data_IF_564269259384
#
_entry.id   IF_564269259384
#
_cell.length_a   1.000
_cell.length_b   1.000
_cell.length_c   1.000
_cell.angle_alpha   90.00
_cell.angle_beta   90.00
_cell.angle_gamma   90.00
#
_symmetry.space_group_name_H-M   'P 1'
#
loop_
_entity.id
_entity.type
_entity.pdbx_description
1 polymer ?
#
# COMPACT_ATOMS: atom_id res chain seq x y z
N UNK A 1 -35.27 33.67 25.21
CA UNK A 1 -33.40 33.60 25.30
C UNK A 1 -32.94 32.51 25.80
N UNK A 2 -32.63 31.82 24.31
CA UNK A 2 -32.66 30.53 23.93
C UNK A 2 -31.24 30.15 23.79
N UNK A 3 -30.25 29.90 24.63
CA UNK A 3 -28.82 29.04 24.65
C UNK A 3 -28.67 28.19 23.55
N UNK A 4 -28.70 27.71 22.00
CA UNK A 4 -28.38 26.18 21.41
C UNK A 4 -27.01 26.32 22.52
N UNK A 5 -26.77 25.12 22.70
CA UNK A 5 -25.77 24.44 23.55
C UNK A 5 -25.12 23.73 21.96
N UNK A 6 -23.70 23.69 21.53
CA UNK A 6 -22.93 22.97 20.63
C UNK A 6 -22.67 21.75 21.26
N UNK A 7 -23.83 20.55 20.88
CA UNK A 7 -23.50 19.34 21.36
C UNK A 7 -23.25 19.04 19.91
N UNK A 8 -21.41 17.84 19.48
CA UNK A 8 -21.62 17.04 18.61
C UNK A 8 -20.06 17.59 17.74
N UNK A 9 -19.23 18.38 18.10
CA UNK A 9 -18.19 18.41 17.32
C UNK A 9 -16.98 17.60 18.42
N UNK A 10 -16.84 17.37 19.91
CA UNK A 10 -16.39 17.18 20.94
C UNK A 10 -16.45 15.67 20.16
N UNK A 11 -17.31 15.00 20.23
CA UNK A 11 -17.60 13.28 19.91
C UNK A 11 -16.80 12.95 18.89
N UNK A 12 -17.44 13.89 17.71
CA UNK A 12 -17.00 13.48 16.16
C UNK A 12 -15.12 13.05 16.44
N UNK A 13 -14.58 14.23 17.31
CA UNK A 13 -13.02 14.74 17.29
C UNK A 13 -12.50 13.10 18.00
N UNK A 14 -13.76 12.78 19.06
CA UNK A 14 -12.56 11.78 20.15
C UNK A 14 -12.86 10.45 19.75
N UNK A 15 -14.13 10.23 18.42
CA UNK A 15 -14.42 8.96 17.95
C UNK A 15 -13.00 9.10 16.94
N UNK A 16 -13.24 9.69 16.15
CA UNK A 16 -11.86 9.93 15.20
C UNK A 16 -10.74 9.37 15.51
N UNK A 17 -10.36 10.15 16.90
CA UNK A 17 -8.96 9.73 17.64
C UNK A 17 -8.75 8.63 18.15
N UNK A 18 -10.28 7.76 19.03
CA UNK A 18 -9.60 6.46 18.97
C UNK A 18 -10.08 5.20 17.85
N UNK A 19 -10.40 5.66 16.53
CA UNK A 19 -10.08 5.02 15.51
C UNK A 19 -8.27 4.95 15.19
N UNK A 20 -8.18 5.93 15.12
CA UNK A 20 -6.67 6.21 15.21
C UNK A 20 -5.76 5.25 15.80
N UNK A 21 -6.07 5.30 17.43
CA UNK A 21 -5.43 5.01 18.67
C UNK A 21 -5.50 3.40 18.32
N UNK A 22 -6.42 2.63 17.39
CA UNK A 22 -6.50 1.58 17.48
C UNK A 22 -5.34 0.67 17.05
N UNK A 23 -4.55 1.11 15.88
CA UNK A 23 -3.55 0.45 15.63
C UNK A 23 -2.28 0.14 16.74
N UNK A 24 -2.43 1.40 17.88
CA UNK A 24 -1.26 1.01 18.59
C UNK A 24 -0.87 0.31 19.98
N UNK A 25 -2.10 -0.27 19.82
CA UNK A 25 -2.51 -1.20 21.26
C UNK A 25 -2.05 -2.69 20.61
N UNK A 26 -2.16 -2.89 19.23
CA UNK A 26 -1.60 -4.31 18.92
C UNK A 26 0.08 -4.24 18.56
N UNK A 27 0.64 -3.24 19.06
CA UNK A 27 1.92 -3.39 19.54
C UNK A 27 2.59 -4.23 20.86
N UNK A 28 1.80 -5.51 20.88
CA UNK A 28 2.34 -6.17 22.40
C UNK A 28 2.99 -7.53 22.01
N UNK A 29 3.18 -8.04 20.88
CA UNK A 29 4.19 -9.23 21.13
C UNK A 29 5.34 -8.82 19.70
N UNK A 30 6.30 -9.26 20.37
CA UNK A 30 7.76 -9.39 19.72
C UNK A 30 8.17 -9.32 17.89
N UNK A 31 7.04 -8.58 17.56
CA UNK A 31 7.70 -7.88 15.81
C UNK A 31 8.80 -6.98 15.98
N UNK A 32 9.94 -7.85 15.87
CA UNK A 32 10.75 -6.97 14.62
C UNK A 32 10.14 -5.78 13.67
N UNK A 33 10.65 -4.48 14.19
CA UNK A 33 10.04 -3.32 13.02
C UNK A 33 10.66 -3.07 11.85
N UNK A 34 10.30 -3.64 11.19
CA UNK A 34 11.10 -4.21 10.06
C UNK A 34 10.10 -2.53 8.70
N UNK A 35 11.15 -2.16 7.67
CA UNK A 35 10.47 -0.94 7.15
C UNK A 35 10.80 -1.27 5.38
N UNK A 36 9.87 -0.74 4.79
CA UNK A 36 9.65 -0.96 3.63
C UNK A 36 9.95 0.43 2.80
N UNK A 37 11.22 0.55 2.12
CA UNK A 37 11.54 1.75 0.43
C UNK A 37 10.54 1.73 -0.36
N UNK A 38 9.71 2.14 -0.50
CA UNK A 38 8.66 2.12 -1.82
C UNK A 38 9.34 3.47 -2.74
N UNK A 39 9.12 3.08 -4.18
CA UNK A 39 9.07 3.83 -5.44
C UNK A 39 7.85 3.55 -6.23
N UNK A 40 7.03 4.32 -6.45
CA UNK A 40 6.16 3.81 -7.88
C UNK A 40 5.87 5.06 -8.88
N UNK A 41 6.60 4.85 -9.79
CA UNK A 41 6.56 5.42 -11.26
C UNK A 41 5.19 5.66 -12.08
N UNK A 42 4.93 6.33 -12.52
CA UNK A 42 3.90 6.56 -13.55
C UNK A 42 4.80 6.88 -14.60
N UNK A 43 4.63 6.58 -15.90
CA UNK A 43 5.11 7.55 -17.32
C UNK A 43 3.89 7.68 -17.95
N UNK A 44 3.22 8.73 -18.23
CA UNK A 44 2.30 8.77 -19.48
C UNK A 44 2.97 9.12 -20.82
N UNK A 45 2.43 8.11 -21.27
CA UNK A 45 2.77 8.08 -23.07
C UNK A 45 1.92 8.68 -24.03
N UNK A 46 0.59 8.49 -23.70
CA UNK A 46 -0.65 9.61 -24.06
C UNK A 46 -1.90 9.27 -23.45
N UNK A 47 -2.86 9.78 -23.92
CA UNK A 47 -4.31 10.02 -23.10
C UNK A 47 -4.76 8.26 -22.65
N UNK A 48 -4.26 7.17 -23.27
CA UNK A 48 -4.76 6.12 -23.16
C UNK A 48 -3.66 5.53 -23.02
N UNK A 49 -2.59 5.10 -23.05
CA UNK A 49 -1.21 4.74 -22.02
C UNK A 49 -0.62 5.15 -21.24
N UNK A 50 -0.31 4.54 -20.75
CA UNK A 50 0.83 4.39 -19.36
C UNK A 50 1.95 3.24 -19.05
N UNK A 51 3.13 3.85 -18.85
CA UNK A 51 4.16 3.23 -17.96
C UNK A 51 3.96 3.10 -16.72
N UNK A 52 4.18 1.90 -15.91
CA UNK A 52 3.97 1.76 -14.55
C UNK A 52 5.35 1.03 -13.93
N UNK A 53 6.12 1.82 -13.15
CA UNK A 53 7.08 1.06 -12.26
C UNK A 53 7.19 0.85 -10.92
N UNK A 54 7.67 -0.28 -10.43
CA UNK A 54 8.04 0.08 -9.26
C UNK A 54 9.36 -0.79 -8.42
N UNK A 55 9.49 -0.05 -7.10
CA UNK A 55 11.04 -0.36 -6.52
C UNK A 55 10.38 -0.48 -5.25
N UNK A 56 10.41 -1.68 -4.64
CA UNK A 56 10.46 -2.17 -2.78
C UNK A 56 11.82 -2.59 -2.32
N UNK A 57 12.13 -1.81 -1.68
CA UNK A 57 13.10 -2.53 -1.00
C UNK A 57 13.08 -2.57 0.37
N UNK A 58 12.59 -4.00 1.05
CA UNK A 58 12.56 -4.06 2.58
C UNK A 58 13.08 -4.49 3.05
N UNK A 59 13.16 -4.54 4.68
CA UNK A 59 14.30 -4.64 5.66
C UNK A 59 13.17 -5.57 6.61
N UNK A 60 14.28 -6.39 7.40
CA UNK A 60 13.72 -7.05 8.53
C UNK A 60 13.69 -6.71 9.51
N UNK A 61 14.34 -5.39 9.63
CA UNK A 61 14.97 -4.13 10.90
C UNK A 61 14.80 -2.70 10.03
N UNK A 62 15.41 -1.55 10.73
CA UNK A 62 15.27 -0.57 10.59
C UNK A 62 16.28 0.07 9.14
N UNK A 63 17.25 -0.30 9.11
CA UNK A 63 18.34 -0.28 7.67
C UNK A 63 19.21 -1.99 8.11
N UNK A 64 19.31 -2.13 6.24
CA UNK A 64 20.78 -3.08 5.91
C UNK A 64 20.23 -4.46 5.93
N UNK A 65 19.24 -5.01 6.56
CA UNK A 65 18.65 -6.64 6.46
C UNK A 65 17.70 -6.25 5.82
N UNK A 66 18.11 -7.25 4.42
CA UNK A 66 17.26 -7.13 3.23
C UNK A 66 16.35 -7.98 3.69
N UNK A 67 15.09 -8.09 3.37
CA UNK A 67 13.74 -9.33 3.69
C UNK A 67 13.25 -9.07 2.05
N UNK A 68 13.40 -8.85 1.26
CA UNK A 68 12.95 -8.72 -0.32
C UNK A 68 13.05 -7.41 -1.40
N UNK A 69 13.50 -7.39 -2.15
CA UNK A 69 13.48 -6.51 -3.29
C UNK A 69 12.38 -7.14 -4.31
N UNK A 70 11.45 -5.73 -4.57
CA UNK A 70 10.86 -6.35 -6.14
C UNK A 70 11.23 -5.23 -6.60
N UNK A 71 11.09 -5.52 -7.98
CA UNK A 71 10.88 -4.42 -9.06
C UNK A 71 10.03 -5.46 -10.06
N UNK A 72 9.31 -4.26 -10.37
CA UNK A 72 7.93 -4.71 -11.11
C UNK A 72 7.85 -3.22 -12.11
N UNK A 73 7.19 -3.94 -13.36
CA UNK A 73 6.71 -3.27 -14.42
C UNK A 73 5.69 -3.44 -14.98
N UNK A 74 5.10 -2.65 -15.92
CA UNK A 74 4.09 -2.82 -16.87
C UNK A 74 3.53 -1.54 -17.62
N UNK A 75 2.71 -2.26 -18.47
CA UNK A 75 2.09 -1.06 -19.63
C UNK A 75 0.40 -1.00 -19.29
N UNK A 76 -0.08 0.30 -18.69
CA UNK A 76 -1.43 0.42 -18.71
C UNK A 76 -2.23 1.01 -19.84
N UNK A 77 -3.83 0.67 -19.77
CA UNK A 77 -4.18 0.99 -20.66
C UNK A 77 -5.68 1.80 -19.90
N UNK A 78 -5.70 3.38 -20.08
CA UNK A 78 -6.63 4.04 -19.38
C UNK A 78 -8.19 3.82 -20.25
N UNK A 79 -8.83 3.26 -19.67
CA UNK A 79 -10.61 3.30 -19.90
C UNK A 79 -11.47 4.67 -20.04
N UNK A 80 -10.92 4.94 -19.06
CA UNK A 80 -11.31 6.64 -18.50
C UNK A 80 -10.74 6.78 -17.92
N UNK A 81 -10.55 8.40 -17.25
CA UNK A 81 -9.95 9.19 -16.40
C UNK A 81 -10.04 8.50 -14.91
N UNK A 82 -10.64 7.83 -14.66
CA UNK A 82 -10.40 6.86 -13.50
C UNK A 82 -10.62 5.66 -13.32
N UNK A 83 -10.70 5.00 -14.74
CA UNK A 83 -10.54 3.41 -15.10
C UNK A 83 -8.74 2.78 -15.06
N UNK A 84 -8.33 2.32 -14.91
CA UNK A 84 -7.11 1.92 -15.76
C UNK A 84 -7.27 0.06 -15.59
N UNK A 85 -6.46 -0.21 -16.89
CA UNK A 85 -6.26 -1.70 -16.95
C UNK A 85 -4.83 -1.40 -16.72
N UNK A 86 -3.89 -2.97 -16.35
CA UNK A 86 -2.43 -2.87 -16.17
C UNK A 86 -2.22 -4.55 -16.48
N UNK A 87 -1.26 -4.52 -17.71
CA UNK A 87 -0.23 -5.56 -17.70
C UNK A 87 1.24 -5.94 -16.97
N UNK A 88 1.29 -6.36 -16.12
CA UNK A 88 2.90 -6.21 -15.48
C UNK A 88 3.36 -7.44 -15.20
N UNK A 89 4.80 -7.14 -15.07
CA UNK A 89 5.52 -8.18 -14.80
C UNK A 89 6.48 -7.90 -13.59
N UNK A 90 6.57 -8.75 -12.70
CA UNK A 90 7.27 -8.28 -11.34
C UNK A 90 8.75 -9.40 -11.34
N UNK A 91 9.62 -9.46 -10.88
CA UNK A 91 10.54 -9.68 -10.60
C UNK A 91 10.70 -9.69 -8.82
N UNK A 92 10.89 -10.89 -8.02
CA UNK A 92 11.12 -10.74 -6.30
C UNK A 92 12.01 -11.30 -5.90
N UNK A 93 13.23 -10.85 -5.15
CA UNK A 93 14.26 -11.98 -4.46
C UNK A 93 13.38 -11.61 -3.30
N UNK A 94 13.63 -12.48 -2.62
CA UNK A 94 13.57 -12.56 -0.88
C UNK A 94 14.36 -13.35 -0.32
N UNK A 95 15.21 -12.63 0.90
CA UNK A 95 16.28 -13.31 1.57
C UNK A 95 15.64 -13.88 2.87
N UNK A 96 15.12 -15.64 3.41
CA UNK A 96 14.69 -16.34 4.09
C UNK A 96 15.85 -16.23 5.05
N UNK A 97 15.53 -15.46 6.75
CA UNK A 97 16.52 -16.31 7.46
C UNK A 97 16.15 -17.70 7.67
N UNK A 98 17.21 -18.57 7.88
CA UNK A 98 17.31 -20.27 8.22
C UNK A 98 17.05 -20.61 9.70
N UNK A 99 16.58 -20.39 10.45
CA UNK A 99 15.92 -20.62 11.71
C UNK A 99 16.18 -19.60 12.82
N UNK A 100 16.93 -19.54 13.44
CA UNK A 100 17.26 -18.14 14.28
C UNK A 100 18.67 -17.74 13.87
N UNK A 101 19.18 -18.13 12.76
CA UNK A 101 20.91 -17.84 12.67
C UNK A 101 20.69 -16.42 11.75
N UNK A 102 21.43 -16.25 11.32
CA UNK A 102 21.80 -14.88 10.55
C UNK A 102 21.88 -15.31 9.15
N UNK A 103 22.60 -16.15 8.53
CA UNK A 103 22.31 -16.97 7.24
C UNK A 103 20.55 -16.95 6.88
N UNK A 104 20.95 -16.75 5.50
CA UNK A 104 19.77 -16.65 4.81
C UNK A 104 19.90 -17.78 3.50
N UNK A 105 18.59 -18.07 3.18
CA UNK A 105 18.18 -18.60 1.66
C UNK A 105 17.67 -17.44 0.77
N UNK A 106 18.05 -17.57 -0.59
CA UNK A 106 17.31 -16.38 -1.18
C UNK A 106 16.09 -17.30 -2.31
N UNK A 107 15.52 -17.01 -2.12
CA UNK A 107 14.14 -16.90 -3.14
C UNK A 107 13.69 -16.34 -4.51
N UNK A 108 13.83 -16.77 -5.58
CA UNK A 108 13.56 -16.00 -6.53
C UNK A 108 11.92 -16.52 -7.41
N UNK A 109 11.26 -15.00 -7.22
CA UNK A 109 10.09 -15.08 -8.10
C UNK A 109 9.54 -14.66 -9.10
N UNK A 110 9.10 -15.13 -10.41
CA UNK A 110 8.66 -14.44 -11.48
C UNK A 110 7.20 -14.20 -10.97
N UNK A 111 6.49 -12.57 -11.60
CA UNK A 111 5.02 -12.45 -11.67
C UNK A 111 4.53 -11.65 -12.69
N UNK A 112 3.61 -12.73 -13.40
CA UNK A 112 3.01 -11.75 -14.51
C UNK A 112 1.41 -11.50 -13.93
N UNK A 113 1.36 -10.02 -14.05
CA UNK A 113 0.03 -9.62 -13.18
C UNK A 113 -1.24 -8.78 -14.24
N UNK A 114 -2.15 -9.05 -13.93
CA UNK A 114 -3.36 -8.19 -14.98
C UNK A 114 -3.72 -7.66 -13.25
N UNK A 115 -4.18 -5.97 -13.33
CA UNK A 115 -4.29 -5.26 -12.86
C UNK A 115 -5.65 -4.48 -13.22
N UNK A 116 -6.77 -4.14 -12.79
CA UNK A 116 -7.94 -3.02 -12.62
C UNK A 116 -7.63 -2.39 -11.24
N UNK A 117 -7.76 -1.01 -12.01
CA UNK A 117 -7.36 0.03 -10.76
C UNK A 117 -8.53 0.97 -11.32
N UNK A 118 -9.56 1.26 -10.29
CA UNK A 118 -10.66 2.80 -10.30
C UNK A 118 -10.67 3.68 -9.14
N UNK A 119 -10.62 4.46 -9.86
CA UNK A 119 -10.75 6.07 -8.53
C UNK A 119 -11.93 6.73 -8.88
N UNK A 120 -12.20 6.99 -7.70
CA UNK A 120 -13.45 8.00 -7.48
C UNK A 120 -13.32 9.11 -6.40
N UNK A 121 -13.72 10.23 -6.42
CA UNK A 121 -13.94 11.30 -4.62
C UNK A 121 -15.00 11.04 -4.60
N UNK A 122 -15.39 10.98 -3.66
CA UNK A 122 -16.63 11.16 -2.49
C UNK A 122 -16.70 12.24 -1.41
N UNK A 123 -17.44 13.52 -2.16
CA UNK A 123 -16.65 14.39 -1.37
C UNK A 123 -15.37 14.95 -1.55
N UNK A 124 -14.29 15.02 -0.68
CA UNK A 124 -13.15 15.78 -0.29
C UNK A 124 -11.93 13.99 -0.10
N UNK A 125 -12.92 13.19 -0.36
CA UNK A 125 -12.33 11.62 -0.16
C UNK A 125 -11.72 11.38 -1.41
N UNK A 126 -10.54 11.08 -1.35
CA UNK A 126 -10.34 10.12 -2.89
C UNK A 126 -10.67 8.52 -2.64
N UNK A 127 -10.96 7.91 -3.38
CA UNK A 127 -11.16 6.89 -3.53
C UNK A 127 -10.70 5.77 -4.30
N UNK A 128 -9.54 4.72 -4.04
CA UNK A 128 -9.14 3.79 -5.26
C UNK A 128 -9.15 2.53 -4.68
N UNK A 129 -9.42 1.34 -5.92
CA UNK A 129 -10.21 0.48 -5.62
C UNK A 129 -9.29 -0.21 -6.84
N UNK A 130 -7.92 -1.23 -6.24
CA UNK A 130 -7.31 -1.79 -6.87
C UNK A 130 -7.44 -3.41 -7.36
N UNK A 131 -7.77 -4.53 -7.80
CA UNK A 131 -8.01 -5.94 -8.15
C UNK A 131 -6.77 -6.14 -9.07
N UNK A 132 -6.19 -7.24 -8.76
CA UNK A 132 -4.82 -7.69 -9.12
C UNK A 132 -5.05 -9.43 -8.98
N UNK A 133 -5.18 -10.15 -9.88
CA UNK A 133 -4.79 -11.36 -9.85
C UNK A 133 -3.25 -11.29 -10.50
N UNK A 134 -2.39 -12.37 -10.06
CA UNK A 134 -1.19 -12.95 -10.08
C UNK A 134 -0.80 -14.34 -10.60
N UNK A 135 -0.23 -14.34 -11.25
CA UNK A 135 0.63 -15.97 -11.70
C UNK A 135 2.03 -15.56 -11.16
N UNK A 136 2.25 -16.84 -10.30
CA UNK A 136 3.57 -16.43 -9.49
C UNK A 136 4.28 -17.82 -9.54
N UNK A 137 5.59 -17.95 -10.47
CA UNK A 137 6.49 -18.66 -10.87
C UNK A 137 7.54 -18.47 -9.69
N UNK A 138 7.60 -19.28 -8.64
CA UNK A 138 8.34 -19.03 -7.20
C UNK A 138 9.31 -20.57 -7.56
N UNK A 139 10.94 -19.91 -7.69
CA UNK A 139 11.39 -21.36 -8.21
C UNK A 139 10.70 -22.37 -9.04
N UNK A 140 10.62 -23.25 -8.57
CA UNK A 140 10.12 -24.73 -9.48
C UNK A 140 8.69 -24.49 -9.26
N UNK A 141 8.08 -23.93 -8.10
CA UNK A 141 6.50 -24.12 -8.25
C UNK A 141 6.16 -22.66 -8.56
N UNK A 142 4.54 -22.87 -9.42
CA UNK A 142 3.66 -22.22 -10.27
C UNK A 142 2.37 -21.89 -8.85
N UNK A 143 1.57 -20.92 -8.71
CA UNK A 143 1.11 -20.63 -7.89
C UNK A 143 0.00 -19.33 -8.46
N UNK A 144 -1.58 -18.79 -8.09
CA UNK A 144 -1.76 -18.34 -8.30
C UNK A 144 -2.51 -17.27 -7.25
N UNK A 145 -2.49 -15.83 -7.24
CA UNK A 145 -3.29 -15.04 -6.56
C UNK A 145 -4.28 -14.16 -6.37
N UNK A 146 -5.27 -13.86 -5.93
CA UNK A 146 -6.24 -12.73 -5.95
C UNK A 146 -5.70 -11.65 -4.97
N UNK A 147 -5.67 -10.10 -4.89
CA UNK A 147 -5.54 -9.04 -4.29
C UNK A 147 -6.59 -8.62 -4.44
N UNK A 148 -7.18 -7.97 -3.36
CA UNK A 148 -8.32 -6.36 -3.53
C UNK A 148 -7.41 -5.72 -1.98
N UNK A 149 -7.20 -4.06 -2.99
CA UNK A 149 -6.81 -2.72 -2.26
C UNK A 149 -7.64 -1.97 -2.30
N UNK A 150 -8.19 -1.28 -0.99
CA UNK A 150 -9.35 -0.20 -0.42
C UNK A 150 -8.29 0.49 -0.59
N UNK A 151 -8.07 2.28 -0.82
CA UNK A 151 -7.30 2.96 -0.52
C UNK A 151 -8.14 4.50 -0.68
N UNK A 152 -8.10 5.08 0.71
CA UNK A 152 -8.65 6.31 1.54
C UNK A 152 -7.37 7.77 1.11
N UNK A 153 -7.25 8.96 0.74
CA UNK A 153 -6.85 9.83 0.76
C UNK A 153 -8.10 11.09 1.35
N UNK A 154 -7.55 11.36 2.31
CA UNK A 154 -8.41 12.59 3.34
C UNK A 154 -7.70 13.80 3.35
N UNK A 155 -7.75 14.67 2.65
CA UNK A 155 -6.66 16.08 2.95
C UNK A 155 -7.11 16.74 3.71
N UNK A 156 -6.33 17.15 4.64
CA UNK A 156 -5.96 17.51 6.44
C UNK A 156 -6.33 19.19 6.37
N UNK A 157 -5.96 20.05 5.11
CA UNK A 157 -6.05 21.29 5.08
C UNK A 157 -6.93 21.25 3.80
N UNK A 158 -8.14 22.34 3.79
CA UNK A 158 -8.77 22.51 3.06
C UNK A 158 -8.58 24.15 2.50
N UNK A 159 -8.15 24.51 1.31
CA UNK A 159 -7.87 25.59 0.71
C UNK A 159 -9.14 25.92 -0.65
N UNK A 160 -9.60 26.82 -0.29
CA UNK A 160 -10.15 26.95 -1.61
C UNK A 160 -8.90 27.52 -2.33
N UNK A 161 -9.40 26.23 -3.57
CA UNK A 161 -8.57 26.74 -4.85
C UNK A 161 -7.55 25.08 -5.02
N UNK A 162 -7.70 24.42 -4.50
CA UNK A 162 -7.53 23.09 -4.51
C UNK A 162 -5.90 22.27 -4.23
N UNK A 163 -5.33 23.37 -3.92
CA UNK A 163 -3.91 22.95 -3.61
C UNK A 163 -3.51 22.38 -1.87
N UNK A 164 -4.29 20.99 -1.76
CA UNK A 164 -3.98 20.80 -0.36
C UNK A 164 -2.70 19.63 -0.49
N UNK A 165 -1.77 20.27 -0.10
CA UNK A 165 -0.45 19.21 0.01
C UNK A 165 -0.62 18.38 0.71
N UNK A 166 -0.90 18.23 2.15
CA UNK A 166 -1.13 17.63 3.59
C UNK A 166 -2.59 16.47 3.37
N UNK A 167 -2.26 15.15 3.34
CA UNK A 167 -3.56 14.32 3.74
C UNK A 167 -3.20 13.50 4.69
N UNK A 168 -4.26 12.72 5.18
CA UNK A 168 -4.58 11.12 5.79
C UNK A 168 -4.20 10.33 4.56
N UNK A 169 -3.31 9.11 4.42
CA UNK A 169 -3.61 8.08 3.53
C UNK A 169 -3.88 6.92 4.86
N UNK A 170 -5.14 6.25 3.80
CA UNK A 170 -5.41 4.82 4.42
C UNK A 170 -5.18 3.99 3.29
N UNK A 171 -4.88 2.72 3.85
CA UNK A 171 -5.18 1.16 3.09
C UNK A 171 -5.68 -0.21 3.73
N UNK A 172 -6.32 -0.65 3.06
CA UNK A 172 -6.62 -2.14 3.75
C UNK A 172 -6.00 -2.84 2.32
N UNK A 173 -5.75 -3.99 1.66
CA UNK A 173 -5.03 -5.03 0.87
C UNK A 173 -4.96 -6.86 1.45
N UNK A 174 -6.02 -6.94 0.87
CA UNK A 174 -6.46 -8.76 1.28
C UNK A 174 -5.76 -9.78 -0.19
N UNK A 175 -4.87 -10.52 0.47
CA UNK A 175 -4.47 -11.84 -0.57
C UNK A 175 -5.40 -12.63 0.15
N UNK A 176 -5.26 -13.38 -1.69
CA UNK A 176 -6.15 -14.74 -1.36
C UNK A 176 -5.34 -15.40 -2.27
N UNK A 177 -4.48 -16.95 -1.99
CA UNK A 177 -4.47 -17.54 -2.91
C UNK A 177 -5.79 -18.47 -3.58
N UNK A 178 -5.27 -19.17 -4.86
CA UNK A 178 -6.16 -20.17 -5.02
C UNK A 178 -6.39 -21.63 -4.69
N UNK A 179 -5.17 -21.85 -3.85
CA UNK A 179 -4.91 -23.31 -3.66
C UNK A 179 -5.09 -23.32 -2.07
N UNK A 180 -4.42 -24.52 -1.27
CA UNK A 180 -5.38 -25.27 -0.28
C UNK A 180 -5.60 -24.21 1.28
N UNK A 181 -4.60 -22.99 1.00
CA UNK A 181 -4.96 -22.01 2.61
C UNK A 181 -5.18 -20.93 1.21
N UNK A 182 -6.69 -20.48 1.62
CA UNK A 182 -7.26 -19.33 0.70
C UNK A 182 -6.80 -17.76 1.44
N UNK A 183 -6.68 -17.72 2.82
CA UNK A 183 -6.30 -16.37 3.15
C UNK A 183 -4.77 -16.68 2.99
N UNK A 184 -4.48 -15.57 2.59
CA UNK A 184 -2.49 -15.20 2.42
C UNK A 184 -1.90 -14.33 3.53
N UNK A 185 -2.72 -13.32 3.36
CA UNK A 185 -2.68 -11.93 4.51
C UNK A 185 -3.04 -10.92 4.32
N UNK A 186 -3.76 -9.86 5.17
CA UNK A 186 -4.39 -8.61 5.10
C UNK A 186 -3.18 -7.70 5.47
N UNK A 187 -3.37 -6.44 4.92
CA UNK A 187 -2.60 -5.21 5.11
C UNK A 187 -3.48 -4.44 5.58
N UNK A 188 -2.90 -3.91 6.72
CA UNK A 188 -3.88 -2.33 7.05
C UNK A 188 -2.68 -1.26 7.21
N UNK A 189 -2.83 -0.06 6.53
CA UNK A 189 -1.87 1.05 6.49
C UNK A 189 -2.53 2.16 7.08
N UNK A 190 -1.89 3.01 7.50
CA UNK A 190 -1.97 4.41 8.12
C UNK A 190 -0.66 5.10 8.05
N UNK A 191 -0.66 6.44 7.47
CA UNK A 191 -0.42 7.60 7.50
C UNK A 191 -0.45 8.84 6.82
N UNK A 192 0.72 9.68 6.75
CA UNK A 192 0.50 10.92 6.02
C UNK A 192 1.39 11.15 4.64
N UNK A 193 0.23 11.76 3.89
CA UNK A 193 0.95 11.92 2.54
C UNK A 193 0.98 13.30 2.43
N UNK A 194 2.33 14.03 1.76
CA UNK A 194 2.81 15.27 1.42
C UNK A 194 2.82 15.39 -0.25
N UNK A 195 1.84 15.95 -0.76
CA UNK A 195 2.18 16.42 -2.43
C UNK A 195 2.88 17.72 -2.45
N UNK A 196 4.36 17.53 -3.14
CA UNK A 196 5.32 18.47 -3.21
C UNK A 196 5.56 18.81 -4.59
N UNK A 197 4.64 18.63 -5.91
CA UNK A 197 4.41 18.88 -6.78
C UNK A 197 3.10 17.97 -7.41
N UNK A 198 2.67 18.33 -8.83
CA UNK A 198 1.88 17.60 -9.29
C UNK A 198 2.39 16.38 -9.75
N UNK A 199 3.98 16.25 -9.61
CA UNK A 199 4.04 14.65 -9.97
C UNK A 199 4.87 14.29 -9.36
N UNK A 200 5.09 14.65 -8.02
CA UNK A 200 6.35 14.24 -6.83
C UNK A 200 5.33 14.20 -5.46
N UNK A 201 4.61 12.91 -4.93
CA UNK A 201 4.32 12.86 -3.58
C UNK A 201 4.76 12.00 -2.54
N UNK A 202 5.05 12.12 -1.15
CA UNK A 202 5.81 11.18 -0.47
C UNK A 202 4.61 11.10 0.40
N UNK A 203 4.57 9.49 0.95
CA UNK A 203 4.05 8.84 1.92
C UNK A 203 4.87 8.35 2.54
N UNK A 204 4.45 8.90 4.65
CA UNK A 204 4.84 7.89 5.42
C UNK A 204 3.71 7.50 6.23
N UNK A 205 3.87 6.64 7.31
CA UNK A 205 2.95 5.57 7.81
C UNK A 205 3.61 4.03 8.38
N UNK A 206 2.60 3.47 9.05
CA UNK A 206 2.50 2.61 9.84
C UNK A 206 1.70 1.46 9.14
N UNK A 207 2.23 0.37 8.81
CA UNK A 207 1.25 -0.98 8.17
C UNK A 207 1.73 -2.12 9.30
N UNK A 208 0.80 -3.07 9.45
CA UNK A 208 1.04 -4.29 9.79
C UNK A 208 0.14 -4.96 8.95
N UNK A 209 0.54 -6.34 8.95
CA UNK A 209 0.53 -7.24 7.95
C UNK A 209 -0.29 -8.44 9.18
N UNK A 210 -1.13 -8.67 8.97
CA UNK A 210 -2.40 -10.06 9.22
C UNK A 210 -1.68 -11.28 8.45
N UNK A 211 -1.31 -12.34 9.09
CA UNK A 211 -0.83 -13.50 8.80
C UNK A 211 -2.21 -14.60 9.45
N UNK A 212 -2.56 -15.43 9.02
CA UNK A 212 -3.27 -16.42 9.56
C UNK A 212 -3.33 -16.89 10.93
N UNK A 213 -1.46 -17.06 11.51
CA UNK A 213 -1.21 -17.16 13.04
C UNK A 213 -0.41 -16.23 13.71
N UNK A 214 0.19 -14.88 12.83
CA UNK A 214 0.79 -14.25 13.19
C UNK A 214 0.88 -12.83 12.45
N UNK A 215 1.33 -11.64 12.70
CA UNK A 215 1.22 -10.72 12.16
C UNK A 215 2.94 -10.05 12.34
N UNK A 216 3.25 -8.66 11.57
CA UNK A 216 4.22 -8.19 11.34
C UNK A 216 4.33 -6.41 11.19
N UNK A 217 4.47 -5.57 12.12
CA UNK A 217 5.17 -4.63 11.79
C UNK A 217 5.88 -4.12 11.01
N UNK A 218 5.32 -2.73 9.97
CA UNK A 218 6.41 -1.91 9.49
C UNK A 218 6.41 -0.57 9.31
N UNK A 219 7.57 0.26 8.66
CA UNK A 219 7.41 2.08 8.18
C UNK A 219 7.31 1.39 7.18
N UNK A 220 6.89 1.92 7.03
CA UNK A 220 6.75 2.36 5.25
C UNK A 220 7.06 3.89 4.57
N UNK A 221 7.77 4.06 4.18
CA UNK A 221 8.07 5.32 3.25
C UNK A 221 7.99 5.17 1.46
N UNK A 222 6.81 5.88 0.92
CA UNK A 222 6.67 5.65 -0.36
C UNK A 222 7.15 7.09 -0.94
N UNK A 223 7.70 6.67 -1.70
CA UNK A 223 7.78 7.88 -2.92
C UNK A 223 6.96 7.74 -4.62
N UNK A 224 6.25 8.72 -4.51
CA UNK A 224 5.09 8.64 -6.18
C UNK A 224 5.29 9.52 -6.83
N UNK A 225 5.93 8.79 -8.16
CA UNK A 225 6.81 9.76 -9.38
C UNK A 225 5.64 9.83 -10.62
N UNK A 226 5.55 10.83 -10.64
CA UNK A 226 4.45 10.90 -12.39
C UNK A 226 5.53 11.77 -13.34
N UNK A 227 5.84 10.67 -14.48
CA UNK A 227 6.90 10.97 -15.55
C UNK A 227 6.08 11.56 -16.66
#
# INVERSE_FOLDING_TARGET
>A
MNRRRPKNKINKIAALTLVLLLPFFALGQGSNLGNWLIYIGNKKLNSKWNIHNEVQYRNYNAIGDLEQLLLRTGVGYNLTEGNNLLLGYGYILSENNIGESDDKVSVNEHRIFQQFTTKQNVGKVSLSHRYRFEQRFVESDFKMRLRYFLGLKIPLQYKEGGNNPLYVSLYNEIFLNTESSVFDRNRVFGGLGYKFSDNLRFELGYMNQFFEKSGRDQINLIAFVNL
#
